data_IF_587923898621
#
_entry.id   IF_587923898621
#
_cell.length_a   1.000
_cell.length_b   1.000
_cell.length_c   1.000
_cell.angle_alpha   90.00
_cell.angle_beta   90.00
_cell.angle_gamma   90.00
#
_symmetry.space_group_name_H-M   'P 1'
#
loop_
_entity.id
_entity.type
_entity.pdbx_description
1 polymer ?
#
# COMPACT_ATOMS: atom_id res chain seq x y z
N UNK A 1 12.78 -9.86 8.55
CA UNK A 1 11.47 -9.54 8.66
C UNK A 1 11.35 -7.84 8.80
N UNK A 2 11.30 -7.34 7.42
CA UNK A 2 10.81 -5.90 7.23
C UNK A 2 9.19 -6.31 7.02
N UNK A 3 8.30 -6.16 8.59
CA UNK A 3 6.76 -6.02 7.83
C UNK A 3 6.48 -5.16 6.72
N UNK A 4 5.08 -5.05 6.33
CA UNK A 4 4.52 -4.40 5.45
C UNK A 4 3.65 -3.34 6.36
N UNK A 5 5.19 -2.78 6.97
CA UNK A 5 5.10 -1.17 7.98
C UNK A 5 4.37 -0.07 7.14
N UNK A 6 4.53 -0.17 5.80
CA UNK A 6 4.48 1.04 5.01
C UNK A 6 2.41 1.53 4.74
N UNK A 7 1.48 0.54 5.35
CA UNK A 7 0.22 0.52 4.78
C UNK A 7 -0.51 1.49 5.43
N UNK A 8 0.28 1.69 6.50
CA UNK A 8 -0.59 2.22 7.51
C UNK A 8 -0.16 3.92 7.52
N UNK A 9 1.02 4.59 7.54
CA UNK A 9 1.21 5.80 7.54
C UNK A 9 1.08 6.20 6.33
N UNK A 10 0.57 6.12 4.93
CA UNK A 10 0.00 6.90 4.15
C UNK A 10 -1.16 7.25 4.14
N UNK A 11 -2.24 6.66 4.95
CA UNK A 11 -3.87 7.38 5.39
C UNK A 11 -3.50 8.36 6.26
N UNK A 12 -2.57 8.03 7.25
CA UNK A 12 -1.98 8.81 8.45
C UNK A 12 -1.51 10.73 7.95
N UNK A 13 -0.72 10.29 6.74
CA UNK A 13 -0.31 11.43 6.03
C UNK A 13 -1.01 12.70 5.41
N UNK A 14 -2.25 12.61 5.10
CA UNK A 14 -3.19 13.23 4.63
C UNK A 14 -4.18 13.63 6.14
N UNK A 15 -3.52 13.48 7.58
CA UNK A 15 -4.49 13.83 8.45
C UNK A 15 -3.83 14.52 9.26
N UNK A 16 -2.90 15.06 9.38
CA UNK A 16 -1.77 15.52 10.20
C UNK A 16 -1.97 17.22 10.06
N UNK A 17 -2.56 17.75 11.32
CA UNK A 17 -2.23 19.16 11.42
C UNK A 17 -1.69 19.49 13.02
N UNK A 18 -1.12 20.05 13.42
CA UNK A 18 -0.67 20.61 14.73
C UNK A 18 -2.46 20.55 15.10
N UNK A 19 -2.43 19.51 16.44
CA UNK A 19 -3.18 19.04 17.69
C UNK A 19 -4.85 18.46 16.99
N UNK A 20 -4.46 17.63 15.95
CA UNK A 20 -5.79 16.86 15.54
C UNK A 20 -5.28 15.49 15.10
N UNK A 21 -4.46 14.81 15.77
CA UNK A 21 -3.96 13.51 14.75
C UNK A 21 -3.87 12.20 15.91
N UNK A 22 -4.49 11.16 15.63
CA UNK A 22 -3.87 9.80 15.70
C UNK A 22 -4.09 8.92 14.84
N UNK A 23 -2.93 8.99 14.20
CA UNK A 23 -2.92 7.57 13.34
C UNK A 23 -2.82 5.89 14.01
N UNK A 24 -3.38 5.23 13.93
CA UNK A 24 -3.01 3.66 14.27
C UNK A 24 -2.26 3.20 13.35
N UNK A 25 -0.96 2.55 14.01
CA UNK A 25 -0.15 1.80 13.69
C UNK A 25 -0.16 0.46 14.02
N UNK A 26 0.17 -0.37 13.50
CA UNK A 26 0.14 -1.93 13.40
C UNK A 26 0.71 -1.85 14.90
N UNK A 27 0.38 -2.40 16.09
CA UNK A 27 0.82 -3.39 16.94
C UNK A 27 1.83 -3.50 18.04
N UNK A 28 2.79 -2.40 18.07
CA UNK A 28 3.61 -2.11 19.19
C UNK A 28 4.01 -1.06 19.20
N UNK A 29 3.00 -0.15 19.54
CA UNK A 29 3.77 1.36 19.69
C UNK A 29 2.12 2.42 20.55
N UNK A 30 2.89 2.81 21.61
CA UNK A 30 2.30 3.77 21.98
C UNK A 30 2.16 5.02 21.07
N UNK A 31 0.93 5.93 20.88
CA UNK A 31 1.24 7.05 19.90
C UNK A 31 0.85 8.24 21.20
N UNK A 32 1.52 9.21 21.06
CA UNK A 32 1.05 10.63 21.60
C UNK A 32 0.55 11.28 20.60
N UNK A 33 -0.50 11.53 20.99
CA UNK A 33 -1.29 13.26 20.63
C UNK A 33 -0.75 14.27 21.65
N UNK A 34 -0.35 14.95 20.74
CA UNK A 34 0.37 16.14 21.71
C UNK A 34 -0.51 17.26 21.24
N UNK A 35 -1.65 17.39 22.18
CA UNK A 35 -2.76 18.70 22.18
C UNK A 35 -2.42 18.80 23.75
N UNK A 36 -1.86 19.88 24.06
CA UNK A 36 -1.67 20.65 25.72
C UNK A 36 -1.19 19.61 26.49
N UNK A 37 -0.52 18.72 26.52
CA UNK A 37 0.79 17.99 27.21
C UNK A 37 0.18 17.50 28.29
N UNK A 38 -1.03 17.16 28.69
CA UNK A 38 -1.48 16.32 29.64
C UNK A 38 -2.20 14.45 28.95
N UNK A 39 -1.36 13.56 29.91
CA UNK A 39 -2.06 12.19 30.14
C UNK A 39 -1.76 12.14 31.38
N UNK A 40 -2.87 11.42 31.53
CA UNK A 40 -3.57 10.79 32.94
C UNK A 40 -3.52 9.09 32.33
N UNK A 41 -2.94 8.58 33.09
CA UNK A 41 -2.77 7.34 33.11
C UNK A 41 -3.65 6.11 33.72
N UNK A 42 -4.30 5.43 33.58
CA UNK A 42 -5.42 4.47 34.64
C UNK A 42 -5.01 3.21 33.87
N UNK A 43 -4.32 2.60 34.90
CA UNK A 43 -4.21 0.91 34.48
C UNK A 43 -4.10 0.60 32.52
N UNK A 44 -3.27 1.05 32.26
CA UNK A 44 -3.25 0.50 31.04
C UNK A 44 -4.20 1.59 29.70
N UNK A 45 -5.02 2.60 30.18
CA UNK A 45 -5.46 2.80 29.73
C UNK A 45 -5.37 4.70 29.71
N UNK A 46 -5.01 4.80 28.42
CA UNK A 46 -4.35 6.46 28.76
C UNK A 46 -5.40 7.27 27.86
N UNK A 47 -5.51 8.29 29.13
CA UNK A 47 -6.78 9.89 28.98
C UNK A 47 -6.11 10.81 28.01
N UNK A 48 -6.44 11.05 26.69
CA UNK A 48 -6.22 11.78 26.09
C UNK A 48 -7.17 13.13 25.90
N UNK A 49 -6.38 14.50 26.52
CA UNK A 49 -6.97 16.03 25.90
C UNK A 49 -6.88 16.28 24.54
N UNK A 50 -7.44 16.69 24.25
CA UNK A 50 -7.53 17.39 22.87
C UNK A 50 -8.56 18.49 22.65
N UNK A 51 -8.16 19.67 21.90
CA UNK A 51 -9.18 20.88 22.18
C UNK A 51 -10.14 21.17 21.09
N UNK A 52 -10.54 20.08 19.92
CA UNK A 52 -11.42 20.50 19.26
C UNK A 52 -12.05 19.02 18.75
N UNK A 53 -11.44 18.66 17.75
CA UNK A 53 -11.78 16.76 17.26
C UNK A 53 -11.08 15.78 17.18
N UNK A 54 -10.75 14.63 17.37
CA UNK A 54 -9.93 14.04 16.78
C UNK A 54 -10.42 12.87 15.42
N UNK A 55 -10.00 12.85 14.64
CA UNK A 55 -9.71 12.09 13.32
C UNK A 55 -8.95 10.89 13.63
N UNK A 56 -9.68 9.78 13.61
CA UNK A 56 -8.44 8.74 14.13
C UNK A 56 -9.10 7.84 12.51
N UNK A 57 -8.21 6.94 12.16
CA UNK A 57 -7.89 6.73 10.43
C UNK A 57 -7.11 4.88 11.27
N UNK A 58 -8.50 4.59 10.64
CA UNK A 58 -7.67 2.43 10.28
C UNK A 58 -7.37 2.01 9.25
N UNK A 59 -6.36 1.10 8.38
CA UNK A 59 -6.13 0.54 7.13
C UNK A 59 -7.31 -0.75 7.12
N UNK A 60 -7.25 -1.23 8.17
CA UNK A 60 -7.40 -2.63 8.48
C UNK A 60 -8.71 -3.20 8.93
N UNK A 61 -9.50 -3.65 8.53
CA UNK A 61 -11.37 -3.98 9.50
C UNK A 61 -10.18 -5.31 10.89
N UNK A 62 -9.09 -5.82 10.56
CA UNK A 62 -8.52 -6.64 11.77
C UNK A 62 -7.73 -5.84 12.75
N UNK A 63 -6.90 -4.43 12.34
CA UNK A 63 -6.42 -3.73 13.55
C UNK A 63 -7.17 -3.70 14.12
N UNK A 64 -6.59 -3.68 15.69
CA UNK A 64 -7.19 -3.62 16.97
C UNK A 64 -6.90 -1.94 16.64
N UNK A 65 -8.53 -1.75 18.50
CA UNK A 65 -8.01 -0.22 18.58
C UNK A 65 -7.00 -0.35 19.64
N UNK A 66 -6.91 1.36 19.72
CA UNK A 66 -5.61 1.67 21.14
C UNK A 66 -6.09 1.62 22.15
N UNK A 67 -7.76 1.45 22.33
CA UNK A 67 -8.44 1.15 23.72
C UNK A 67 -8.09 2.61 24.29
N UNK A 68 -7.49 3.75 23.87
CA UNK A 68 -7.53 5.19 24.82
C UNK A 68 -8.85 5.66 24.59
N UNK A 69 -8.83 6.99 25.81
CA UNK A 69 -10.12 7.19 26.44
C UNK A 69 -9.75 8.72 25.64
N UNK A 70 -10.49 9.75 25.22
CA UNK A 70 -10.46 10.72 24.96
C UNK A 70 -11.81 11.75 24.94
N UNK A 71 -11.22 12.88 25.65
CA UNK A 71 -12.15 14.03 25.80
C UNK A 71 -12.66 14.92 24.95
N UNK A 72 -12.63 14.32 23.56
CA UNK A 72 -12.99 15.28 22.45
C UNK A 72 -13.84 14.23 21.44
N UNK A 73 -14.43 14.74 20.59
CA UNK A 73 -15.35 14.27 19.52
C UNK A 73 -13.91 13.32 18.70
N UNK A 74 -14.82 11.93 18.65
CA UNK A 74 -13.62 11.35 18.09
C UNK A 74 -14.57 10.33 16.53
N UNK A 75 -13.94 11.91 15.34
CA UNK A 75 -14.12 10.40 13.78
C UNK A 75 -13.44 9.98 13.38
N UNK A 76 -14.41 8.87 13.14
CA UNK A 76 -13.35 7.27 12.76
C UNK A 76 -13.44 7.12 10.96
N UNK A 77 -12.40 6.98 10.67
CA UNK A 77 -12.91 6.79 9.15
C UNK A 77 -11.77 5.79 8.61
N UNK A 78 -11.56 5.80 7.31
CA UNK A 78 -10.45 4.77 6.37
C UNK A 78 -11.28 3.30 6.39
N UNK A 79 -10.36 2.68 5.73
CA UNK A 79 -11.32 1.24 5.22
C UNK A 79 -11.45 0.28 6.46
N UNK A 80 -10.47 0.87 7.40
CA UNK A 80 -11.02 -0.08 8.45
C UNK A 80 -12.41 0.04 9.95
N UNK A 81 -12.23 1.42 9.52
CA UNK A 81 -13.66 1.96 10.45
C UNK A 81 -14.88 1.86 9.49
N UNK A 82 -15.14 3.08 8.42
CA UNK A 82 -16.04 3.57 7.30
C UNK A 82 -14.89 3.73 6.13
N UNK A 83 -15.91 3.34 4.85
CA UNK A 83 -15.31 3.61 3.76
C UNK A 83 -15.99 4.44 3.27
N UNK A 84 -16.87 5.32 4.33
CA UNK A 84 -17.96 6.17 3.62
C UNK A 84 -17.24 7.81 4.29
N UNK A 85 -16.77 7.59 5.25
CA UNK A 85 -16.24 8.59 5.93
C UNK A 85 -15.12 9.52 5.34
N UNK A 86 -15.37 10.70 5.28
CA UNK A 86 -14.29 11.42 4.79
C UNK A 86 -13.90 12.66 5.76
N UNK A 87 -12.57 13.29 5.81
CA UNK A 87 -11.95 14.26 6.12
C UNK A 87 -12.79 15.63 5.64
N UNK A 88 -12.88 16.40 6.47
CA UNK A 88 -13.17 17.82 6.07
C UNK A 88 -12.44 17.99 5.18
N UNK A 89 -13.03 18.89 4.14
CA UNK A 89 -11.61 19.24 3.19
C UNK A 89 -10.53 20.34 3.39
N UNK A 90 -11.15 21.02 4.25
CA UNK A 90 -9.81 22.47 4.75
C UNK A 90 -8.99 21.54 5.74
N UNK A 91 -9.07 20.20 6.17
CA UNK A 91 -8.34 19.29 6.96
C UNK A 91 -7.51 18.10 6.10
N UNK A 92 -8.24 17.64 5.20
CA UNK A 92 -7.77 16.94 4.24
C UNK A 92 -6.53 17.72 2.99
N UNK A 93 -7.28 19.10 3.22
CA UNK A 93 -6.12 20.15 2.09
C UNK A 93 -4.69 20.42 3.05
N UNK A 94 -4.74 20.38 4.49
CA UNK A 94 -3.65 20.18 5.25
C UNK A 94 -2.18 19.77 4.42
N UNK A 95 -1.18 20.40 4.75
CA UNK A 95 0.26 19.35 4.73
C UNK A 95 0.42 18.92 5.75
N UNK A 96 1.19 17.87 5.70
CA UNK A 96 2.07 17.09 6.58
C UNK A 96 2.82 17.34 7.39
N UNK A 97 2.48 17.02 8.20
CA UNK A 97 3.52 17.28 10.00
C UNK A 97 3.91 15.84 9.96
N UNK A 98 5.45 16.15 8.97
CA UNK A 98 6.25 14.43 9.76
C UNK A 98 7.00 14.91 11.16
N UNK A 99 6.93 15.71 12.21
CA UNK A 99 8.00 16.17 13.17
C UNK A 99 7.60 14.94 14.24
N UNK A 100 5.87 14.83 14.26
CA UNK A 100 5.27 13.78 15.22
C UNK A 100 6.16 12.23 14.78
N UNK A 101 6.71 11.65 13.95
CA UNK A 101 7.04 10.74 13.60
C UNK A 101 8.78 10.61 13.50
N UNK A 102 9.07 9.42 13.50
CA UNK A 102 10.28 8.71 13.58
C UNK A 102 11.03 8.07 12.59
N UNK A 103 10.34 9.38 11.08
CA UNK A 103 10.65 8.85 10.06
C UNK A 103 12.22 9.65 9.30
N UNK A 104 12.52 8.87 8.03
CA UNK A 104 13.94 9.73 7.24
C UNK A 104 13.14 10.81 7.28
N UNK A 105 14.01 12.09 7.17
CA UNK A 105 13.85 13.22 6.85
C UNK A 105 13.79 13.64 5.48
N UNK A 106 14.14 12.82 4.31
CA UNK A 106 14.00 12.77 3.43
C UNK A 106 13.10 12.19 2.68
N UNK A 107 11.88 11.14 3.29
CA UNK A 107 10.73 10.87 2.73
C UNK A 107 9.68 11.28 3.13
N UNK A 108 8.99 11.70 2.15
CA UNK A 108 7.19 11.71 1.93
C UNK A 108 6.75 10.75 1.75
N UNK A 109 4.89 11.35 2.17
CA UNK A 109 4.01 10.47 1.59
C UNK A 109 2.91 11.10 1.21
N UNK A 110 2.24 10.59 0.01
CA UNK A 110 1.05 11.27 -0.60
C UNK A 110 0.06 10.54 -1.76
N UNK A 111 -0.25 11.44 -2.09
CA UNK A 111 -1.49 10.79 -3.47
C UNK A 111 -1.25 11.97 -4.35
N UNK A 112 -0.65 11.83 -5.42
CA UNK A 112 -1.80 12.30 -6.47
C UNK A 112 -2.70 12.46 -7.29
N UNK A 113 -3.28 11.27 -7.10
CA UNK A 113 -4.48 11.09 -8.02
C UNK A 113 -5.33 10.18 -6.84
N UNK A 114 -6.58 9.89 -6.94
CA UNK A 114 -7.41 9.11 -5.87
C UNK A 114 -8.30 7.98 -7.15
N UNK A 115 -8.59 7.06 -6.69
CA UNK A 115 -9.72 6.21 -7.48
C UNK A 115 -8.72 5.06 -8.58
N UNK A 116 -9.86 4.69 -9.44
CA UNK A 116 -9.48 3.34 -10.38
C UNK A 116 -10.53 3.64 -11.14
N UNK A 117 -9.76 2.99 -12.49
CA UNK A 117 -11.71 2.65 -13.75
C UNK A 117 -11.39 1.03 -13.35
N UNK A 118 -10.68 0.72 -12.63
CA UNK A 118 -11.33 -1.03 -12.81
C UNK A 118 -12.09 -1.42 -11.97
N UNK A 119 -12.86 -2.07 -12.33
CA UNK A 119 -13.88 -3.07 -11.16
C UNK A 119 -13.09 -4.45 -10.42
N UNK A 120 -12.09 -5.03 -10.00
CA UNK A 120 -11.67 -5.79 -9.54
C UNK A 120 -12.59 -5.90 -8.44
N UNK A 121 -12.84 -7.44 -8.40
CA UNK A 121 -14.08 -8.26 -7.65
C UNK A 121 -13.69 -7.83 -5.75
N UNK A 122 -12.38 -7.83 -6.09
CA UNK A 122 -11.36 -8.03 -4.38
C UNK A 122 -11.06 -6.22 -3.46
N UNK A 123 -11.66 -5.65 -4.74
CA UNK A 123 -10.91 -4.36 -4.31
C UNK A 123 -12.13 -3.09 -4.00
N UNK A 124 -11.61 -2.27 -2.81
CA UNK A 124 -12.67 -1.58 -2.34
C UNK A 124 -12.57 -0.45 -3.12
N UNK A 125 -11.23 0.08 -3.84
CA UNK A 125 -11.20 1.92 -4.82
C UNK A 125 -12.50 2.00 -5.30
N UNK A 126 -13.04 1.28 -5.85
CA UNK A 126 -14.36 1.62 -7.09
C UNK A 126 -15.35 2.08 -5.96
N UNK A 127 -15.13 1.34 -4.67
CA UNK A 127 -16.50 2.12 -3.91
C UNK A 127 -16.12 2.65 -3.05
N UNK A 128 -14.59 3.03 -2.52
CA UNK A 128 -14.52 4.29 -1.02
C UNK A 128 -14.01 5.43 -2.40
N UNK A 129 -13.51 5.39 -3.64
CA UNK A 129 -12.66 6.56 -4.42
C UNK A 129 -13.45 6.93 -5.97
N UNK A 130 -14.26 6.04 -5.81
CA UNK A 130 -14.94 5.83 -7.16
C UNK A 130 -13.63 6.24 -8.24
N UNK A 131 -13.62 6.93 -9.77
CA UNK A 131 -13.15 7.02 -10.88
C UNK A 131 -12.21 7.69 -10.73
N UNK A 132 -11.18 7.69 -11.25
CA UNK A 132 -9.87 8.57 -11.39
C UNK A 132 -9.76 9.82 -11.26
N UNK A 133 -9.10 10.64 -9.99
CA UNK A 133 -9.43 12.11 -10.13
C UNK A 133 -8.18 12.53 -9.44
N UNK A 134 -7.65 14.09 -10.29
CA UNK A 134 -6.82 14.87 -9.46
C UNK A 134 -7.11 14.81 -8.24
N UNK A 135 -5.87 14.60 -7.17
CA UNK A 135 -5.34 15.39 -6.01
C UNK A 135 -5.03 16.34 -5.64
N UNK A 136 -3.49 15.98 -5.85
CA UNK A 136 -2.53 16.94 -4.66
C UNK A 136 -1.18 17.12 -6.16
N UNK A 137 -0.93 17.93 -6.26
CA UNK A 137 0.04 18.34 -6.51
C UNK A 137 1.16 17.59 -6.34
N UNK A 138 2.21 17.48 -6.88
CA UNK A 138 3.60 16.56 -6.22
C UNK A 138 4.27 17.61 -5.66
N UNK A 139 4.56 19.20 -5.68
CA UNK A 139 5.08 19.65 -4.82
C UNK A 139 4.50 19.65 -3.60
N UNK A 140 3.21 20.21 -3.49
CA UNK A 140 2.57 20.08 -1.93
C UNK A 140 2.92 18.34 -1.46
N UNK A 141 3.48 17.61 -1.64
CA UNK A 141 3.75 16.31 -0.85
C UNK A 141 5.86 16.18 -0.86
N UNK A 142 6.21 16.81 -1.53
CA UNK A 142 7.43 17.08 -1.43
C UNK A 142 8.50 18.34 -0.49
N UNK A 143 7.36 18.32 0.83
CA UNK A 143 7.35 19.66 0.98
C UNK A 143 8.71 19.73 2.23
N UNK A 144 9.46 20.52 3.05
CA UNK A 144 10.41 20.47 4.30
C UNK A 144 11.59 20.27 3.34
N UNK A 145 11.84 20.03 2.12
CA UNK A 145 13.65 19.55 1.47
C UNK A 145 13.30 18.28 1.30
N UNK A 146 11.92 17.26 1.34
CA UNK A 146 11.45 15.88 0.80
C UNK A 146 11.97 15.64 -0.43
N UNK A 147 12.61 14.34 -0.46
CA UNK A 147 13.24 14.03 -2.07
C UNK A 147 13.03 12.82 -2.24
N UNK A 148 12.09 11.86 -1.40
CA UNK A 148 12.11 10.31 -1.68
C UNK A 148 10.66 10.45 -1.36
N UNK A 149 9.82 9.82 -2.04
CA UNK A 149 8.24 10.01 -2.46
C UNK A 149 7.95 8.96 -2.39
N UNK A 150 6.75 8.74 -1.37
CA UNK A 150 6.02 7.00 -1.33
C UNK A 150 4.97 7.61 -1.53
N UNK A 151 4.58 7.07 -3.06
CA UNK A 151 3.55 7.99 -4.07
C UNK A 151 2.09 6.57 -3.31
N UNK A 152 0.99 6.39 -2.73
CA UNK A 152 -0.23 5.39 -2.78
C UNK A 152 -1.56 5.78 -3.74
N UNK A 153 -1.01 6.08 -4.67
CA UNK A 153 -1.85 6.02 -5.10
C UNK A 153 -2.71 4.90 -6.31
N UNK A 154 -4.15 5.00 -6.58
CA UNK A 154 -4.76 3.91 -6.57
C UNK A 154 -4.48 3.35 -7.87
N UNK A 155 -4.10 4.22 -8.83
CA UNK A 155 -3.86 3.90 -11.04
C UNK A 155 -3.60 5.24 -11.60
N UNK A 156 -2.13 5.52 -10.67
CA UNK A 156 -1.78 6.61 -11.42
C UNK A 156 -1.74 6.74 -12.89
N UNK A 157 -1.65 5.90 -13.48
CA UNK A 157 -1.25 5.78 -14.97
C UNK A 157 -2.38 5.72 -15.73
N UNK A 158 -3.76 5.51 -14.81
CA UNK A 158 -4.87 5.69 -15.42
C UNK A 158 -5.66 7.00 -16.00
N UNK A 159 -5.34 8.49 -15.50
CA UNK A 159 -4.66 9.24 -15.84
C UNK A 159 -3.72 10.63 -16.45
N UNK A 160 -4.66 11.23 -17.27
CA UNK A 160 -3.62 12.78 -17.85
C UNK A 160 -3.07 13.19 -16.92
N UNK A 161 -3.59 13.42 -15.83
CA UNK A 161 -2.98 14.38 -14.73
C UNK A 161 -2.02 13.94 -13.96
N UNK A 162 -2.07 12.15 -13.59
CA UNK A 162 -0.76 11.15 -13.41
C UNK A 162 0.37 11.83 -13.65
N UNK A 163 0.17 11.37 -15.10
CA UNK A 163 1.27 11.35 -16.13
C UNK A 163 2.06 12.52 -15.99
N UNK A 164 1.13 13.57 -16.15
CA UNK A 164 1.83 15.25 -15.72
C UNK A 164 2.70 14.94 -14.47
N UNK A 165 2.13 14.36 -13.58
CA UNK A 165 2.92 14.28 -12.45
C UNK A 165 3.60 13.66 -12.43
N UNK A 166 3.80 12.51 -13.18
CA UNK A 166 5.46 11.18 -13.54
C UNK A 166 6.39 12.50 -13.80
N UNK A 167 5.94 13.35 -15.34
CA UNK A 167 6.92 13.72 -15.85
C UNK A 167 7.57 15.22 -14.81
N UNK A 168 6.48 15.28 -13.85
CA UNK A 168 6.82 16.47 -13.32
C UNK A 168 8.11 15.92 -12.08
N UNK A 169 7.77 14.85 -11.09
CA UNK A 169 8.78 13.78 -10.43
C UNK A 169 10.17 13.88 -11.18
N UNK A 170 10.45 13.29 -13.08
CA UNK A 170 11.30 13.26 -13.31
C UNK A 170 12.03 14.93 -13.34
N UNK A 171 11.46 15.88 -13.63
CA UNK A 171 11.98 17.42 -13.61
C UNK A 171 12.52 17.59 -12.71
N UNK A 172 12.10 17.51 -11.50
CA UNK A 172 12.31 17.61 -9.98
C UNK A 172 13.31 16.87 -9.69
N UNK A 173 13.54 15.78 -10.54
CA UNK A 173 14.94 15.02 -10.29
C UNK A 173 14.00 13.97 -8.61
N UNK A 174 13.46 14.08 -8.01
CA UNK A 174 12.97 13.64 -6.98
C UNK A 174 12.90 11.68 -7.40
N UNK A 175 12.86 10.63 -6.61
CA UNK A 175 12.77 9.38 -6.27
C UNK A 175 11.55 9.34 -5.78
N UNK A 176 11.00 7.67 -5.98
CA UNK A 176 9.46 7.63 -6.44
C UNK A 176 9.66 5.97 -6.14
N UNK A 177 8.74 5.60 -5.23
CA UNK A 177 8.09 4.36 -4.75
C UNK A 177 6.34 4.17 -5.27
N UNK A 178 6.08 3.97 -6.43
CA UNK A 178 4.71 3.82 -6.41
C UNK A 178 4.15 2.27 -5.74
N UNK A 179 3.74 2.75 -5.07
CA UNK A 179 3.68 1.66 -3.42
C UNK A 179 2.21 0.86 -3.69
N UNK A 180 0.92 1.17 -3.96
CA UNK A 180 0.13 0.37 -4.44
C UNK A 180 0.09 -0.48 -6.01
N UNK A 181 1.48 -0.17 -6.66
CA UNK A 181 1.68 -0.91 -7.71
C UNK A 181 1.24 -0.03 -8.95
N UNK A 182 1.63 -0.14 -10.38
CA UNK A 182 1.15 0.04 -11.66
C UNK A 182 0.33 -0.81 -12.16
N UNK A 183 -0.11 0.01 -13.13
CA UNK A 183 -1.60 -1.16 -13.63
C UNK A 183 -0.65 -1.61 -14.86
N UNK A 184 -0.51 -2.66 -14.95
CA UNK A 184 0.86 -3.79 -16.37
C UNK A 184 -0.16 -2.94 -18.22
N UNK A 185 -1.13 -3.06 -17.02
CA UNK A 185 -2.18 -2.89 -18.97
C UNK A 185 -1.77 -1.95 -19.54
N UNK A 186 -1.60 -0.69 -18.81
CA UNK A 186 -1.57 0.58 -19.40
C UNK A 186 -0.01 0.81 -19.58
N UNK A 187 0.85 0.14 -19.64
CA UNK A 187 2.36 0.25 -19.80
C UNK A 187 2.35 0.36 -21.26
N UNK A 188 2.11 1.32 -22.43
CA UNK A 188 2.73 1.53 -23.54
C UNK A 188 3.88 1.87 -23.48
N UNK A 189 4.69 1.60 -24.95
CA UNK A 189 5.80 1.98 -25.16
C UNK A 189 6.34 3.54 -24.90
N UNK A 190 5.15 4.51 -25.08
CA UNK A 190 5.39 5.60 -24.84
C UNK A 190 5.43 5.70 -23.16
N UNK A 191 4.79 5.24 -22.00
CA UNK A 191 4.57 5.63 -20.63
C UNK A 191 5.69 4.50 -20.67
N UNK A 192 6.23 3.67 -21.05
CA UNK A 192 7.55 2.85 -20.36
C UNK A 192 8.36 3.75 -20.63
N UNK A 193 8.58 4.40 -22.02
CA UNK A 193 10.25 6.00 -21.92
C UNK A 193 10.42 6.62 -20.79
N UNK A 194 8.80 6.80 -20.41
CA UNK A 194 8.85 8.01 -19.54
C UNK A 194 9.01 7.22 -17.90
N UNK A 195 8.56 6.28 -17.64
CA UNK A 195 8.94 5.01 -16.50
C UNK A 195 10.77 4.70 -16.26
N UNK A 196 11.26 4.77 -17.16
CA UNK A 196 12.39 4.47 -17.61
C UNK A 196 13.20 5.31 -17.16
N UNK A 197 12.71 6.89 -16.98
CA UNK A 197 13.23 8.29 -16.60
C UNK A 197 12.79 8.30 -15.12
N UNK A 198 12.16 7.62 -14.35
CA UNK A 198 12.01 7.89 -13.10
C UNK A 198 13.53 7.19 -12.26
N UNK A 199 13.46 8.03 -11.20
CA UNK A 199 14.60 7.62 -9.86
C UNK A 199 13.64 6.90 -8.92
N UNK A 200 14.11 5.54 -9.43
CA UNK A 200 12.81 4.80 -8.68
C UNK A 200 14.05 4.52 -6.73
N UNK A 201 12.54 4.33 -5.63
CA UNK A 201 13.66 4.11 -4.33
C UNK A 201 14.16 3.14 -4.42
N UNK A 202 13.47 2.02 -4.97
CA UNK A 202 13.67 0.65 -4.69
C UNK A 202 13.45 -0.24 -5.46
N UNK A 203 12.30 -0.39 -6.30
CA UNK A 203 12.00 -1.24 -7.10
C UNK A 203 9.92 -1.35 -7.90
N UNK A 204 10.33 -1.18 -9.15
CA UNK A 204 8.95 -1.04 -9.38
C UNK A 204 8.23 -2.38 -9.63
N UNK A 205 6.82 -1.31 -9.28
CA UNK A 205 6.04 -2.77 -8.70
C UNK A 205 4.38 -3.09 -9.09
N UNK A 206 4.11 -3.97 -9.68
CA UNK A 206 2.82 -4.16 -10.91
C UNK A 206 1.80 -4.94 -9.83
N UNK A 207 1.02 -4.88 -10.31
CA UNK A 207 -0.45 -5.61 -9.92
C UNK A 207 -0.68 -6.97 -10.91
N UNK A 208 -0.68 -8.51 -10.60
CA UNK A 208 -0.56 -9.70 -11.05
C UNK A 208 -1.56 -10.30 -10.31
N UNK A 209 -2.34 -10.14 -10.09
CA UNK A 209 -3.89 -10.85 -9.87
C UNK A 209 -4.06 -11.78 -10.65
N UNK A 210 -4.43 -12.00 -12.08
CA UNK A 210 -4.86 -13.08 -12.93
C UNK A 210 -4.17 -13.26 -14.06
N UNK A 211 -4.19 -14.21 -14.88
CA UNK A 211 -3.59 -15.05 -15.91
C UNK A 211 -3.49 -14.06 -16.68
N UNK A 212 -4.48 -13.35 -16.85
CA UNK A 212 -4.08 -12.56 -18.32
C UNK A 212 -3.21 -10.95 -17.82
N UNK A 213 -2.94 -10.69 -16.33
CA UNK A 213 -2.16 -10.03 -15.80
C UNK A 213 -0.25 -10.55 -16.04
N UNK A 214 -1.04 -11.65 -15.79
CA UNK A 214 0.57 -12.25 -16.24
C UNK A 214 1.64 -11.94 -17.46
N UNK A 215 0.48 -11.89 -18.76
CA UNK A 215 1.03 -11.62 -19.83
C UNK A 215 1.22 -10.29 -20.00
N UNK A 216 0.48 -9.34 -19.35
CA UNK A 216 0.77 -8.05 -19.23
C UNK A 216 2.06 -7.19 -18.46
N UNK A 217 2.51 -8.13 -17.72
CA UNK A 217 3.46 -8.14 -16.82
C UNK A 217 4.46 -7.80 -17.36
N UNK A 218 4.61 -9.50 -18.11
CA UNK A 218 5.62 -9.50 -18.56
C UNK A 218 5.81 -8.43 -20.34
N UNK A 219 5.09 -8.47 -20.95
CA UNK A 219 5.37 -7.25 -21.95
C UNK A 219 5.69 -6.15 -21.22
N UNK A 220 4.65 -5.60 -19.99
CA UNK A 220 5.67 -4.39 -19.64
C UNK A 220 7.12 -4.51 -18.82
N UNK A 221 7.46 -5.11 -18.19
CA UNK A 221 8.93 -5.28 -18.03
C UNK A 221 9.55 -5.30 -19.48
N UNK A 222 8.97 -6.15 -20.19
CA UNK A 222 10.09 -6.19 -21.75
C UNK A 222 10.21 -4.66 -22.06
N UNK A 223 8.57 -3.90 -22.17
CA UNK A 223 9.03 -2.54 -22.77
C UNK A 223 10.00 -1.64 -22.28
N UNK A 224 9.70 -1.61 -20.15
CA UNK A 224 10.58 -0.78 -19.71
C UNK A 224 12.10 -1.24 -19.80
N UNK A 225 12.63 -2.30 -20.23
CA UNK A 225 14.01 -2.85 -20.36
C UNK A 225 14.38 -2.63 -21.50
N UNK A 226 13.21 -2.43 -23.22
CA UNK A 226 13.78 -1.84 -24.24
C UNK A 226 13.92 0.04 -24.08
N UNK A 227 12.99 0.32 -23.22
CA UNK A 227 13.40 1.92 -23.04
C UNK A 227 14.43 2.27 -22.33
N UNK A 228 15.51 1.21 -21.97
CA UNK A 228 16.63 1.35 -21.11
C UNK A 228 16.30 1.46 -19.62
N UNK A 229 14.89 1.23 -19.44
CA UNK A 229 14.59 1.82 -17.87
C UNK A 229 15.76 0.02 -17.17
N UNK A 230 16.16 0.63 -16.23
CA UNK A 230 17.11 -0.87 -15.70
C UNK A 230 16.70 -0.34 -13.77
N UNK A 231 15.64 -0.99 -13.60
CA UNK A 231 15.12 -1.59 -12.12
C UNK A 231 15.68 -2.19 -11.59
N UNK A 232 16.51 -2.43 -10.89
CA UNK A 232 17.03 -3.17 -9.78
C UNK A 232 16.05 -4.20 -10.18
N UNK A 233 14.83 -4.76 -9.63
CA UNK A 233 13.80 -5.94 -9.53
C UNK A 233 12.34 -5.13 -9.35
N UNK A 234 11.48 -5.97 -10.07
CA UNK A 234 10.53 -5.99 -10.09
C UNK A 234 9.82 -6.17 -8.83
N UNK A 235 8.80 -5.67 -8.32
CA UNK A 235 7.84 -6.48 -7.43
C UNK A 235 6.56 -6.60 -7.69
N UNK A 236 6.04 -8.18 -7.69
CA UNK A 236 4.70 -8.36 -8.36
C UNK A 236 3.71 -8.20 -7.08
N UNK A 237 2.36 -7.28 -6.80
CA UNK A 237 1.16 -8.06 -6.38
C UNK A 237 0.84 -9.12 -6.51
N UNK A 238 0.24 -9.93 -5.89
CA UNK A 238 -0.44 -11.21 -6.27
C UNK A 238 -1.93 -11.12 -5.13
N UNK A 239 -2.87 -11.22 -5.82
CA UNK A 239 -4.31 -11.51 -4.45
C UNK A 239 -4.52 -13.04 -4.87
N UNK A 240 -4.49 -13.61 -3.50
CA UNK A 240 -5.05 -15.16 -3.69
C UNK A 240 -6.41 -15.06 -3.34
N UNK A 241 -7.46 -15.38 -4.37
CA UNK A 241 -8.58 -15.34 -3.78
C UNK A 241 -9.21 -16.96 -3.64
N UNK A 242 -10.11 -17.67 -4.57
CA UNK A 242 -10.97 -18.53 -4.17
C UNK A 242 -10.45 -19.88 -5.30
N UNK A 243 -9.18 -19.69 -6.27
CA UNK A 243 -8.74 -21.03 -6.56
C UNK A 243 -6.94 -21.55 -6.63
N UNK A 244 -6.96 -22.59 -5.96
CA UNK A 244 -5.11 -22.50 -5.33
C UNK A 244 -5.01 -23.01 -6.80
N UNK A 245 -5.64 -23.82 -7.94
CA UNK A 245 -4.76 -24.37 -9.01
C UNK A 245 -4.49 -23.51 -10.06
N UNK A 246 -5.13 -21.89 -10.29
CA UNK A 246 -5.13 -20.76 -10.72
C UNK A 246 -3.47 -19.93 -10.11
N UNK A 247 -3.91 -20.18 -8.61
CA UNK A 247 -2.87 -19.08 -8.21
C UNK A 247 -1.72 -19.69 -7.72
N UNK A 248 -1.64 -21.00 -8.03
CA UNK A 248 -0.26 -21.72 -7.95
C UNK A 248 0.20 -21.72 -9.39
N UNK A 249 -0.63 -22.15 -10.52
CA UNK A 249 0.06 -21.65 -11.78
C UNK A 249 0.42 -20.10 -12.14
N UNK A 250 -0.16 -19.40 -11.32
CA UNK A 250 0.30 -18.19 -11.92
C UNK A 250 1.68 -17.82 -11.14
N UNK A 251 1.94 -18.29 -9.48
CA UNK A 251 3.07 -17.46 -8.99
C UNK A 251 3.93 -18.66 -9.36
N UNK A 252 4.17 -19.68 -9.66
CA UNK A 252 5.18 -21.03 -10.18
C UNK A 252 5.86 -20.31 -11.49
N UNK A 253 4.97 -19.55 -12.46
CA UNK A 253 5.53 -18.93 -13.60
C UNK A 253 6.95 -17.90 -13.38
N UNK A 254 6.57 -17.61 -12.00
CA UNK A 254 7.63 -16.21 -11.78
C UNK A 254 8.86 -16.78 -11.29
N UNK A 255 8.94 -18.15 -10.71
CA UNK A 255 10.33 -19.08 -10.19
C UNK A 255 11.13 -18.03 -10.55
N UNK A 256 11.48 -18.48 -12.53
CA UNK A 256 12.11 -18.49 -13.14
C UNK A 256 13.04 -17.13 -13.77
N UNK A 257 12.13 -16.23 -13.23
CA UNK A 257 12.33 -14.78 -12.99
C UNK A 257 13.15 -14.11 -12.18
N UNK A 258 14.67 -14.05 -12.51
CA UNK A 258 15.53 -13.57 -11.15
C UNK A 258 15.07 -12.41 -10.85
N UNK A 259 14.79 -11.35 -11.71
CA UNK A 259 14.59 -9.77 -10.85
C UNK A 259 13.07 -9.39 -10.85
N UNK A 260 12.33 -10.53 -10.78
CA UNK A 260 10.52 -11.05 -9.85
C UNK A 260 11.09 -11.03 -8.68
N UNK A 261 10.04 -10.58 -7.61
CA UNK A 261 9.99 -11.11 -6.23
C UNK A 261 8.19 -10.81 -6.62
N UNK A 262 8.22 -11.66 -5.50
CA UNK A 262 5.99 -12.24 -5.54
C UNK A 262 5.66 -11.63 -3.70
N UNK A 263 4.47 -10.66 -4.21
CA UNK A 263 3.75 -10.26 -2.24
C UNK A 263 3.10 -10.98 -2.65
N UNK A 264 2.46 -12.21 -2.26
CA UNK A 264 0.89 -12.77 -2.32
C UNK A 264 0.44 -12.50 -1.26
N UNK A 265 -1.17 -12.36 -1.39
CA UNK A 265 -1.68 -11.73 -0.42
C UNK A 265 -2.82 -12.41 -0.48
N UNK A 266 -3.40 -13.38 0.70
CA UNK A 266 -4.46 -13.68 1.24
C UNK A 266 -5.45 -12.61 0.66
N UNK A 267 -7.14 -13.06 0.31
CA UNK A 267 -7.66 -12.12 0.47
C UNK A 267 -8.81 -11.97 1.27
N UNK A 268 -9.32 -10.79 1.85
CA UNK A 268 -9.79 -10.42 2.86
C UNK A 268 -10.72 -9.02 2.21
N UNK A 269 -12.24 -10.34 2.79
CA UNK A 269 -13.27 -9.20 2.44
C UNK A 269 -13.85 -8.15 3.23
N UNK A 270 -13.31 -6.80 3.11
CA UNK A 270 -13.63 -5.72 4.14
C UNK A 270 -15.11 -5.88 4.23
N UNK A 271 -16.10 -5.98 3.69
CA UNK A 271 -17.75 -6.67 4.25
C UNK A 271 -17.78 -7.62 5.16
N UNK A 272 -16.73 -8.70 5.06
CA UNK A 272 -16.75 -9.49 6.06
C UNK A 272 -15.45 -9.52 7.33
N UNK A 273 -15.33 -8.87 8.24
CA UNK A 273 -14.23 -8.80 8.94
C UNK A 273 -13.82 -9.73 9.78
N UNK A 274 -14.83 -10.64 9.58
CA UNK A 274 -14.82 -12.70 10.58
C UNK A 274 -14.71 -13.23 9.65
N UNK A 275 -14.05 -13.59 8.72
CA UNK A 275 -13.81 -14.29 7.39
C UNK A 275 -12.82 -14.79 7.83
N UNK A 276 -12.77 -15.98 8.29
CA UNK A 276 -11.38 -16.89 7.82
C UNK A 276 -10.79 -16.95 6.79
N UNK A 277 -9.49 -17.09 6.56
CA UNK A 277 -8.81 -17.30 5.45
C UNK A 277 -8.41 -18.24 5.14
N UNK A 278 -8.48 -19.11 4.42
CA UNK A 278 -7.94 -20.63 4.11
C UNK A 278 -6.85 -20.85 4.30
N UNK A 279 -6.59 -21.58 4.80
CA UNK A 279 -5.10 -21.61 4.86
C UNK A 279 -3.87 -21.49 3.90
N UNK A 280 -4.72 -23.04 3.27
CA UNK A 280 -3.68 -22.71 2.33
C UNK A 280 -3.06 -21.25 1.03
N UNK A 281 -4.20 -20.04 1.23
CA UNK A 281 -3.62 -18.73 0.79
C UNK A 281 -2.43 -18.28 2.20
N UNK A 282 -2.83 -18.85 3.38
CA UNK A 282 -1.58 -18.30 4.22
C UNK A 282 -0.47 -18.78 3.78
N UNK A 283 -0.19 -20.72 4.00
CA UNK A 283 0.61 -20.82 3.00
C UNK A 283 1.63 -20.36 1.75
N UNK A 284 0.68 -20.27 1.18
CA UNK A 284 1.01 -19.67 -0.28
C UNK A 284 1.62 -18.38 -0.31
N UNK A 285 1.20 -17.87 0.34
CA UNK A 285 1.69 -16.44 0.51
C UNK A 285 2.78 -16.33 1.34
N UNK A 286 3.03 -17.06 2.56
CA UNK A 286 4.44 -17.41 3.37
C UNK A 286 5.70 -17.76 2.30
N UNK A 287 4.94 -18.93 1.80
CA UNK A 287 5.83 -19.24 0.84
C UNK A 287 6.60 -18.80 -0.73
N UNK A 288 5.60 -17.58 -1.13
CA UNK A 288 6.21 -16.91 -2.13
C UNK A 288 7.31 -15.79 -0.99
N UNK A 289 6.82 -15.34 -0.27
CA UNK A 289 7.79 -14.10 1.24
C UNK A 289 9.09 -14.57 1.41
N UNK A 290 9.42 -15.92 0.96
CA UNK A 290 10.66 -16.55 1.34
C UNK A 290 11.31 -17.09 -0.16
N UNK A 291 12.23 -15.91 -0.38
CA UNK A 291 12.52 -15.89 -1.56
C UNK A 291 13.40 -17.54 -1.69
N UNK A 292 14.18 -17.29 -0.57
CA UNK A 292 14.96 -19.07 -0.89
C UNK A 292 14.38 -20.25 -0.94
N UNK A 293 13.31 -20.11 -0.05
CA UNK A 293 12.06 -21.24 0.18
C UNK A 293 11.79 -21.43 -1.57
N UNK A 294 10.77 -19.99 -2.21
CA UNK A 294 10.34 -19.75 -3.27
C UNK A 294 10.91 -20.35 -4.43
N UNK A 295 12.27 -20.00 -4.54
CA UNK A 295 12.80 -20.05 -5.80
C UNK A 295 13.85 -22.30 -5.72
N UNK A 296 14.03 -22.60 -4.37
CA UNK A 296 14.15 -23.85 -4.76
C UNK A 296 13.24 -25.17 -4.12
N UNK A 297 11.96 -24.70 -3.68
CA UNK A 297 10.98 -25.46 -3.57
C UNK A 297 9.55 -25.51 -4.03
N UNK A 298 9.50 -26.46 -4.99
CA UNK A 298 8.01 -26.30 -5.64
C UNK A 298 7.05 -26.02 -4.05
N UNK A 299 5.86 -25.25 -4.38
CA UNK A 299 4.64 -24.91 -3.37
C UNK A 299 4.40 -26.41 -3.18
N UNK A 300 3.74 -27.28 -4.05
CA UNK A 300 3.34 -28.74 -3.54
C UNK A 300 4.37 -29.83 -2.48
N UNK A 301 5.94 -29.24 -2.38
CA UNK A 301 6.43 -29.86 -2.00
C UNK A 301 6.90 -29.32 -0.19
N UNK A 302 6.28 -27.86 -0.29
CA UNK A 302 6.71 -27.16 0.58
C UNK A 302 5.63 -27.39 2.13
N UNK A 303 6.80 -27.55 3.11
CA UNK A 303 6.12 -28.16 4.24
C UNK A 303 6.28 -26.82 5.18
N UNK A 304 4.83 -26.30 5.34
CA UNK A 304 4.84 -24.99 6.64
C UNK A 304 4.86 -25.42 7.87
N UNK A 305 4.29 -26.56 7.99
CA UNK A 305 4.24 -27.35 9.11
C UNK A 305 4.78 -28.86 9.08
N UNK A 306 5.50 -29.08 10.61
CA UNK A 306 6.06 -30.67 10.30
C UNK A 306 5.05 -31.75 10.16
N UNK A 307 5.51 -32.50 8.81
CA UNK A 307 4.24 -33.48 8.36
C UNK A 307 3.24 -32.88 7.61
N UNK A 308 3.01 -32.08 7.41
CA UNK A 308 2.31 -31.48 5.95
C UNK A 308 3.02 -31.04 5.19
N UNK A 309 2.71 -31.27 3.95
CA UNK A 309 2.97 -30.84 2.20
C UNK A 309 2.27 -30.28 1.80
N UNK A 310 2.25 -29.13 1.47
CA UNK A 310 1.25 -28.50 0.66
C UNK A 310 0.59 -29.22 -0.69
N UNK A 311 1.06 -30.25 -1.16
CA UNK A 311 0.58 -31.21 -2.25
C UNK A 311 -0.78 -31.60 -1.80
N UNK A 312 -1.45 -31.75 0.06
CA UNK A 312 -2.41 -31.89 0.11
C UNK A 312 -3.85 -30.91 0.00
N UNK A 313 -3.59 -29.90 -0.46
CA UNK A 313 -4.69 -28.85 -0.64
C UNK A 313 -4.59 -29.38 -2.58
N UNK A 314 -4.37 -30.14 -3.34
CA UNK A 314 -4.63 -30.44 -4.81
C UNK A 314 -5.30 -31.70 -4.38
#
# INVERSE_FOLDING_TARGET
LRPAINFGLSQVSNLMTRGMLIAEHNRLRRYEIIINNTEIYYENITYKSCTQALYKSKVFTFSEDDGDIYDCEVIKGGTGYDIHTKLPAEIDAMQPDYTIYNIDSKLAYGFLTRGCPNKCKWCVVPIKEGKVQTYRDVDDIAVDGRTNLILMDNNILASDSGLKQIEKIIDRGYRVDFNQALDARLITPKIAELLAKVKWIDVIRLGCDTPKQVVECERAMRLIDEARGKPKQYLLYTMLVDDIKEAYKRLSHWRDYKRVRLVAQPFRDFNNPRQLIPQWQLDMARWTMRREIYARCDFKDYEPRKGFKCKEYF
#
